data_IF_853461384470
#
_entry.id   IF_853461384470
#
_cell.length_a   1.000
_cell.length_b   1.000
_cell.length_c   1.000
_cell.angle_alpha   90.00
_cell.angle_beta   90.00
_cell.angle_gamma   90.00
#
_symmetry.space_group_name_H-M   'P 1'
#
loop_
_entity.id
_entity.type
_entity.pdbx_description
1 polymer ?
#
# COMPACT_ATOMS: atom_id res chain seq x y z
N UNK A 1 8.86 -4.97 10.61
CA UNK A 1 6.94 -4.92 11.11
C UNK A 1 6.00 -5.71 9.23
N UNK A 2 4.97 -6.09 9.78
CA UNK A 2 4.08 -6.81 8.52
C UNK A 2 3.02 -5.96 8.06
N UNK A 3 2.21 -5.70 7.77
CA UNK A 3 0.63 -6.07 7.23
C UNK A 3 0.44 -6.78 6.21
N UNK A 4 -0.83 -7.66 6.12
CA UNK A 4 -1.11 -8.34 5.49
C UNK A 4 -2.41 -8.52 4.97
N UNK A 5 -2.70 -8.52 3.96
CA UNK A 5 -3.56 -7.56 3.17
C UNK A 5 -5.15 -8.29 3.26
N UNK A 6 -4.95 -9.52 3.44
CA UNK A 6 -6.15 -10.08 4.35
C UNK A 6 -6.53 -9.69 5.32
N UNK A 7 -6.25 -9.28 6.33
CA UNK A 7 -6.34 -8.51 7.67
C UNK A 7 -6.50 -6.99 7.33
N UNK A 8 -6.77 -6.20 6.33
CA UNK A 8 -7.13 -4.92 5.76
C UNK A 8 -8.56 -4.97 5.56
N UNK A 9 -9.23 -4.29 5.97
CA UNK A 9 -11.07 -4.00 5.53
C UNK A 9 -10.93 -2.53 4.79
N UNK A 10 -12.18 -3.05 4.81
CA UNK A 10 -12.67 -1.42 3.70
C UNK A 10 -12.89 -0.37 4.81
N UNK A 11 -12.18 0.95 4.21
CA UNK A 11 -11.99 2.14 4.69
C UNK A 11 -11.13 1.81 5.76
N UNK A 12 -9.85 1.48 5.91
CA UNK A 12 -9.06 0.99 6.88
C UNK A 12 -8.03 1.75 5.60
N UNK A 13 -6.87 2.33 6.80
CA UNK A 13 -5.42 2.92 6.02
C UNK A 13 -4.51 2.68 6.61
N UNK A 14 -3.39 2.13 5.32
CA UNK A 14 -1.66 1.84 5.41
C UNK A 14 -0.33 2.80 5.08
N UNK A 15 -0.40 3.53 6.17
CA UNK A 15 0.76 4.78 6.00
C UNK A 15 1.85 3.59 6.08
N UNK A 16 3.03 3.87 4.76
CA UNK A 16 3.91 3.20 4.14
C UNK A 16 4.79 4.44 4.16
N UNK A 17 6.30 4.34 5.31
CA UNK A 17 7.01 5.73 5.47
C UNK A 17 8.06 4.28 4.67
N UNK A 18 9.20 4.93 3.94
CA UNK A 18 9.92 4.23 2.83
C UNK A 18 11.32 4.75 3.34
N UNK A 19 12.43 4.92 2.65
CA UNK A 19 13.84 5.54 2.86
C UNK A 19 13.39 6.92 2.37
N UNK A 20 12.69 6.87 1.43
CA UNK A 20 12.91 8.25 0.13
C UNK A 20 11.41 9.11 0.49
N UNK A 21 10.52 8.61 0.77
CA UNK A 21 9.26 9.00 0.89
C UNK A 21 8.37 8.43 1.74
N UNK A 22 7.03 9.10 2.15
CA UNK A 22 5.82 8.72 3.17
C UNK A 22 4.53 8.86 1.98
N UNK A 23 3.90 7.08 2.05
CA UNK A 23 2.54 6.89 1.18
C UNK A 23 1.66 6.31 2.11
N UNK A 24 0.29 7.11 1.46
CA UNK A 24 -1.00 6.82 2.44
C UNK A 24 -1.28 5.90 1.64
N UNK A 25 -2.19 5.06 1.62
CA UNK A 25 -2.87 4.00 0.96
C UNK A 25 -4.17 3.68 1.91
N UNK A 26 -5.45 4.47 1.07
CA UNK A 26 -6.94 3.88 1.71
C UNK A 26 -7.45 2.82 0.82
N UNK A 27 -7.82 1.66 2.18
CA UNK A 27 -8.41 0.52 1.51
C UNK A 27 -10.31 0.56 0.65
N UNK A 28 -10.59 0.43 -0.65
CA UNK A 28 -11.73 0.64 -0.83
C UNK A 28 -12.49 -0.36 -0.97
N UNK A 29 -11.68 -0.87 -1.97
CA UNK A 29 -12.11 -2.91 -1.75
C UNK A 29 -11.01 -3.74 -1.76
N UNK A 30 -10.89 -4.40 -0.10
CA UNK A 30 -10.21 -5.60 0.13
C UNK A 30 -10.29 -6.76 -0.62
N UNK A 31 -11.44 -7.28 -1.63
CA UNK A 31 -10.97 -8.32 -2.57
C UNK A 31 -10.05 -8.29 -3.40
N UNK A 32 -10.52 -6.91 -4.36
CA UNK A 32 -9.89 -6.75 -5.45
C UNK A 32 -8.58 -5.53 -4.55
N UNK A 33 -8.16 -5.57 -3.63
CA UNK A 33 -7.02 -5.02 -2.59
C UNK A 33 -6.87 -3.65 -3.48
N UNK A 34 -7.74 -2.58 -3.81
CA UNK A 34 -7.94 -2.02 -4.17
C UNK A 34 -8.00 -0.54 -3.35
N UNK A 35 -7.68 0.42 -3.28
CA UNK A 35 -7.75 1.34 -2.85
C UNK A 35 -7.37 2.88 -3.86
N UNK A 36 -6.98 3.61 -2.98
CA UNK A 36 -6.07 5.25 -2.74
C UNK A 36 -5.30 5.59 -2.10
N UNK A 37 -4.37 5.75 -3.33
CA UNK A 37 -3.01 6.15 -3.25
C UNK A 37 -2.39 7.47 -3.35
N UNK A 38 -1.83 8.39 -2.23
CA UNK A 38 -1.47 9.15 -2.26
C UNK A 38 0.32 9.55 -1.67
N UNK A 39 0.91 10.64 -1.48
CA UNK A 39 2.05 11.00 -1.14
C UNK A 39 3.36 10.15 -2.01
N UNK A 40 4.44 10.15 -1.51
CA UNK A 40 5.43 10.01 -2.13
C UNK A 40 5.85 10.73 -3.39
N UNK A 41 6.38 10.25 -4.40
CA UNK A 41 6.41 10.61 -5.87
C UNK A 41 4.96 11.10 -6.31
N UNK A 42 3.61 10.76 -5.88
CA UNK A 42 2.44 11.43 -6.19
C UNK A 42 2.44 12.70 -6.07
N UNK A 43 3.22 13.12 -4.72
CA UNK A 43 2.78 14.21 -4.34
C UNK A 43 1.11 14.58 -3.69
N UNK A 44 0.58 15.36 -3.66
CA UNK A 44 -0.70 15.78 -3.32
C UNK A 44 -1.37 14.97 -4.16
N UNK A 45 -1.39 14.47 -5.18
CA UNK A 45 -2.49 13.82 -6.18
C UNK A 45 -2.67 12.91 -5.50
N UNK A 46 -3.83 11.96 -5.62
CA UNK A 46 -4.41 11.31 -4.94
C UNK A 46 -5.10 10.57 -6.34
N UNK A 47 -4.13 9.06 -6.04
CA UNK A 47 -4.64 7.98 -7.54
C UNK A 47 -5.35 6.71 -6.80
N UNK A 48 -6.38 6.00 -7.75
CA UNK A 48 -7.41 4.71 -7.98
C UNK A 48 -6.09 3.90 -8.01
N UNK A 49 -5.25 3.04 -7.16
CA UNK A 49 -4.37 2.32 -7.04
C UNK A 49 -4.96 0.42 -6.38
N UNK A 50 -4.18 -0.52 -6.75
CA UNK A 50 -3.99 -2.17 -6.68
C UNK A 50 -2.60 -2.29 -6.14
N UNK A 51 -2.55 -2.42 -4.72
CA UNK A 51 -1.62 -2.52 -3.57
C UNK A 51 -1.27 -4.52 -4.21
N UNK A 52 -0.47 -4.90 -4.95
CA UNK A 52 -0.15 -5.78 -5.50
C UNK A 52 0.95 -7.27 -4.53
N UNK A 53 2.14 -6.44 -3.67
CA UNK A 53 2.57 -6.87 -2.72
C UNK A 53 3.74 -6.35 -2.33
N UNK A 54 4.44 -7.06 -1.49
CA UNK A 54 6.26 -6.74 -1.72
C UNK A 54 6.97 -6.87 -2.40
N UNK A 55 7.73 -6.29 -3.02
CA UNK A 55 9.12 -7.07 -4.01
C UNK A 55 10.42 -7.06 -3.09
N UNK A 56 11.48 -7.92 -3.12
CA UNK A 56 12.63 -8.20 -2.66
C UNK A 56 13.38 -6.59 -2.01
N UNK A 57 14.12 -6.34 -1.27
CA UNK A 57 15.21 -5.56 -1.36
C UNK A 57 16.28 -5.62 -2.48
N UNK A 58 16.80 -6.85 -2.09
CA UNK A 58 17.50 -7.67 -2.53
C UNK A 58 17.81 -8.82 -3.70
N UNK A 59 18.43 -9.14 -4.57
CA UNK A 59 18.13 -10.47 -5.13
C UNK A 59 18.62 -11.97 -4.27
N UNK A 60 19.16 -11.63 -3.40
CA UNK A 60 19.63 -12.28 -2.47
C UNK A 60 18.49 -12.82 -1.65
N UNK A 61 17.13 -12.15 -1.36
CA UNK A 61 16.33 -12.12 -0.80
C UNK A 61 15.34 -13.42 -1.22
N UNK A 62 14.70 -14.28 -1.01
CA UNK A 62 13.52 -14.97 -1.93
C UNK A 62 12.29 -13.95 -2.15
N UNK A 63 11.41 -14.21 -3.10
CA UNK A 63 10.22 -13.67 -3.31
C UNK A 63 9.66 -13.97 -2.39
N UNK A 64 10.08 -13.28 -1.40
CA UNK A 64 8.47 -12.93 -0.12
C UNK A 64 7.26 -13.14 -0.63
N UNK A 65 5.97 -13.27 0.20
CA UNK A 65 5.21 -13.79 0.55
C UNK A 65 4.00 -11.89 -0.03
N UNK A 66 3.72 -12.41 -1.42
CA UNK A 66 3.12 -11.10 -1.99
C UNK A 66 1.55 -10.77 -1.66
N UNK A 67 1.05 -11.57 -0.43
CA UNK A 67 -0.35 -10.94 0.38
C UNK A 67 -0.18 -9.75 1.65
N UNK A 68 1.15 -9.62 1.51
CA UNK A 68 1.46 -8.48 2.34
C UNK A 68 2.52 -7.10 2.10
N UNK A 69 2.79 -5.57 2.33
CA UNK A 69 3.71 -5.26 2.50
C UNK A 69 4.40 -5.03 4.08
N UNK A 70 5.81 -5.33 3.66
CA UNK A 70 6.67 -5.55 4.95
C UNK A 70 7.78 -4.61 5.11
N UNK A 71 8.53 -4.05 6.30
CA UNK A 71 9.63 -3.66 6.43
C UNK A 71 11.17 -3.96 5.89
N UNK A 72 12.05 -3.00 5.13
CA UNK A 72 13.13 -4.09 4.08
C UNK A 72 12.83 -4.87 2.67
N UNK A 73 11.78 -4.53 2.57
CA UNK A 73 11.14 -4.67 0.84
C UNK A 73 10.58 -3.43 0.17
N UNK A 74 10.22 -3.59 -0.61
CA UNK A 74 9.79 -2.43 -1.71
C UNK A 74 8.19 -3.12 -1.50
N UNK A 75 7.39 -1.84 -1.40
CA UNK A 75 5.73 -1.77 -2.09
C UNK A 75 5.61 -1.68 -3.21
N UNK A 76 4.97 -2.48 -4.55
CA UNK A 76 4.43 -2.49 -5.33
C UNK A 76 2.61 -2.09 -5.60
N UNK A 77 2.84 -1.33 -6.44
CA UNK A 77 1.12 -0.57 -6.78
C UNK A 77 1.23 -0.76 -7.86
N UNK A 78 -0.33 -0.98 -8.85
CA UNK A 78 -0.56 -0.34 -10.19
C UNK A 78 -1.36 0.23 -10.29
N UNK A 79 -1.54 1.54 -10.69
CA UNK A 79 -2.22 2.62 -11.16
C UNK A 79 -2.56 2.59 -12.42
N UNK A 80 -4.21 3.11 -12.27
CA UNK A 80 -4.51 3.67 -13.55
C UNK A 80 -4.31 5.09 -14.21
N UNK A 81 -3.53 4.72 -15.43
CA UNK A 81 -2.84 5.59 -16.26
C UNK A 81 -4.01 6.47 -17.37
N UNK A 82 -3.90 7.83 -17.99
CA UNK A 82 -4.65 8.31 -19.19
C UNK A 82 -4.31 6.83 -19.80
N UNK A 83 -3.40 6.07 -20.54
CA UNK A 83 -3.03 5.91 -21.73
C UNK A 83 -2.42 4.39 -21.56
N UNK A 84 -2.87 3.93 -20.34
CA UNK A 84 -2.84 1.99 -19.62
C UNK A 84 -2.45 2.39 -18.12
N UNK A 85 -1.79 1.44 -17.70
CA UNK A 85 -1.99 1.07 -16.44
C UNK A 85 -0.05 1.89 -16.01
N UNK A 86 -0.10 2.30 -14.95
CA UNK A 86 1.26 2.59 -14.19
C UNK A 86 1.49 1.89 -13.24
N UNK A 87 3.11 1.66 -13.14
CA UNK A 87 3.17 1.01 -11.97
C UNK A 87 4.63 1.81 -10.95
N UNK A 88 3.84 1.68 -9.76
CA UNK A 88 4.89 1.77 -9.15
C UNK A 88 5.44 1.10 -7.94
N UNK A 89 6.68 1.25 -7.77
CA UNK A 89 7.44 0.60 -6.82
C UNK A 89 8.16 1.07 -6.12
N UNK A 90 8.00 1.50 -4.34
CA UNK A 90 8.52 2.67 -3.94
C UNK A 90 9.89 1.88 -3.51
N UNK A 91 10.93 3.04 -2.72
CA UNK A 91 12.07 2.49 -2.29
C UNK A 91 11.66 1.59 -0.84
N UNK A 92 12.90 1.35 -0.04
CA UNK A 92 12.59 0.30 0.79
C UNK A 92 12.24 0.99 2.01
N UNK A 93 11.02 -0.07 2.58
CA UNK A 93 10.41 0.04 3.84
C UNK A 93 10.44 0.24 4.60
N UNK A 94 10.55 1.69 5.62
CA UNK A 94 11.30 1.44 6.75
C UNK A 94 10.51 1.56 7.82
N UNK A 95 9.32 1.73 7.99
CA UNK A 95 7.62 1.57 8.69
C UNK A 95 6.73 1.61 7.98
N UNK A 96 5.55 0.81 8.57
CA UNK A 96 4.46 0.74 8.33
C UNK A 96 3.71 1.06 9.55
N UNK A 97 2.56 1.35 8.89
CA UNK A 97 1.26 1.61 10.04
C UNK A 97 -0.50 0.84 9.30
N UNK A 98 -1.16 0.19 10.33
CA UNK A 98 -2.11 -0.02 10.07
C UNK A 98 -3.43 0.43 11.14
N UNK A 99 -3.76 1.83 10.28
CA UNK A 99 -4.89 2.26 11.07
C UNK A 99 -6.03 1.81 10.28
N UNK A 100 -7.08 1.35 11.90
CA UNK A 100 -8.56 0.50 11.12
C UNK A 100 -9.42 1.71 11.33
N UNK A 101 -10.72 1.67 10.16
CA UNK A 101 -11.46 2.55 10.53
C UNK A 101 -12.18 2.44 11.95
N UNK A 102 -12.51 3.40 12.22
CA UNK A 102 -13.76 3.19 13.71
C UNK A 102 -15.19 3.44 13.29
N UNK A 103 -15.75 1.83 12.74
CA UNK A 103 -16.88 1.55 12.27
C UNK A 103 -17.61 1.55 13.94
N UNK A 104 -17.52 2.77 14.72
CA UNK A 104 -18.31 2.69 15.96
C UNK A 104 -18.96 4.48 16.01
N UNK A 105 -19.38 5.14 14.92
CA UNK A 105 -20.13 6.37 15.19
C UNK A 105 -20.75 6.50 13.82
N UNK A 106 -21.74 5.46 13.26
CA UNK A 106 -22.68 5.69 12.53
C UNK A 106 -23.80 4.84 12.63
N UNK A 107 -24.63 5.13 14.04
CA UNK A 107 -25.86 4.61 14.21
C UNK A 107 -26.24 5.42 15.62
N UNK A 108 -26.84 6.75 14.94
CA UNK A 108 -27.58 7.46 15.34
C UNK A 108 -28.95 8.72 14.74
#
# INVERSE_FOLDING_TARGET
MRVDFENIDREDQVLIRTENSEYSFKMLDPEERRGVLSGGSLGDQTRDAVLIGAVPASFKEEMGDQSAVRTGARALFFMNARNGVERLITSVVTEIRHLRSNKRMRLA
#
